data_IF_035286250566
#
_entry.id   IF_035286250566
#
_cell.length_a   1.000
_cell.length_b   1.000
_cell.length_c   1.000
_cell.angle_alpha   90.00
_cell.angle_beta   90.00
_cell.angle_gamma   90.00
#
_symmetry.space_group_name_H-M   'P 1'
#
loop_
_entity.id
_entity.type
_entity.pdbx_description
1 polymer ?
#
# COMPACT_ATOMS: atom_id res chain seq x y z
N UNK A 1 18.44 -22.32 -5.05
CA UNK A 1 17.51 -22.82 -4.50
C UNK A 1 17.53 -21.60 -3.39
N UNK A 2 16.34 -20.85 -2.91
CA UNK A 2 16.03 -20.48 -2.04
C UNK A 2 15.87 -20.44 -0.62
N UNK A 3 16.26 -20.41 0.70
CA UNK A 3 16.93 -20.20 1.61
C UNK A 3 15.25 -20.00 2.44
N UNK A 4 14.68 -20.99 3.39
CA UNK A 4 13.42 -20.99 4.10
C UNK A 4 13.34 -19.53 4.71
N UNK A 5 14.25 -19.23 5.13
CA UNK A 5 14.21 -17.83 5.54
C UNK A 5 13.91 -16.73 4.83
N UNK A 6 14.22 -16.39 3.63
CA UNK A 6 14.13 -15.60 2.79
C UNK A 6 12.87 -15.56 2.79
N UNK A 7 12.66 -13.61 1.76
CA UNK A 7 11.53 -13.39 1.83
C UNK A 7 11.29 -13.33 0.64
N UNK A 8 10.06 -13.46 -0.33
CA UNK A 8 9.74 -13.38 -1.99
C UNK A 8 8.56 -13.08 -1.92
N UNK A 9 9.04 -11.54 -2.99
CA UNK A 9 7.71 -10.82 -3.19
C UNK A 9 7.76 -11.19 -4.53
N UNK A 10 6.09 -11.68 -4.81
CA UNK A 10 5.98 -11.79 -6.49
C UNK A 10 4.32 -11.39 -6.93
N UNK A 11 4.41 -11.19 -8.02
CA UNK A 11 2.84 -10.65 -8.45
C UNK A 11 2.03 -12.01 -8.67
N UNK A 12 0.76 -11.79 -7.92
CA UNK A 12 -0.27 -12.63 -8.34
C UNK A 12 -1.03 -13.28 -9.64
N UNK A 13 -0.11 -13.62 -10.53
CA UNK A 13 -0.30 -13.05 -12.05
C UNK A 13 -1.85 -13.82 -12.35
N UNK A 14 -1.97 -14.19 -12.35
CA UNK A 14 -3.53 -14.95 -13.13
C UNK A 14 -4.71 -14.75 -12.95
N UNK A 15 -5.01 -14.55 -11.25
CA UNK A 15 -6.32 -14.21 -10.65
C UNK A 15 -6.36 -12.92 -10.92
N UNK A 16 -5.26 -11.95 -11.44
CA UNK A 16 -5.76 -10.53 -11.31
C UNK A 16 -5.26 -10.17 -12.29
N UNK A 17 -5.06 -10.83 -13.52
CA UNK A 17 -4.50 -10.26 -14.86
C UNK A 17 -5.37 -8.87 -15.27
N UNK A 18 -6.62 -8.69 -15.02
CA UNK A 18 -7.80 -7.71 -14.88
C UNK A 18 -7.10 -6.59 -13.91
N UNK A 19 -6.70 -6.83 -13.10
CA UNK A 19 -6.68 -5.99 -12.23
C UNK A 19 -5.03 -5.15 -12.59
N UNK A 20 -4.28 -6.25 -13.31
CA UNK A 20 -3.15 -5.81 -13.66
C UNK A 20 -2.82 -4.99 -14.48
N UNK A 21 -3.79 -4.60 -15.79
CA UNK A 21 -4.25 -3.57 -16.64
C UNK A 21 -4.01 -2.61 -15.59
N UNK A 22 -5.01 -1.98 -14.74
CA UNK A 22 -5.20 -0.53 -13.93
C UNK A 22 -4.22 -1.00 -12.45
N UNK A 23 -3.77 -1.86 -12.02
CA UNK A 23 -3.37 -2.10 -10.75
C UNK A 23 -2.67 -2.93 -10.43
N UNK A 24 -1.75 -3.34 -9.42
CA UNK A 24 -0.95 -4.45 -8.78
C UNK A 24 -1.33 -5.13 -7.93
N UNK A 25 -1.17 -6.08 -7.52
CA UNK A 25 -1.40 -7.29 -6.47
C UNK A 25 -0.48 -8.11 -6.38
N UNK A 26 0.79 -7.81 -5.35
CA UNK A 26 1.48 -8.63 -4.82
C UNK A 26 1.51 -8.97 -3.41
N UNK A 27 2.17 -10.76 -3.57
CA UNK A 27 1.87 -11.26 -2.64
C UNK A 27 3.89 -11.22 -1.69
N UNK A 28 4.04 -11.28 -0.18
CA UNK A 28 5.38 -11.58 0.30
C UNK A 28 5.13 -13.24 0.71
N UNK A 29 5.97 -13.87 0.28
CA UNK A 29 6.22 -15.71 0.86
C UNK A 29 7.79 -15.28 1.71
N UNK A 30 7.29 -16.41 3.15
CA UNK A 30 8.76 -17.07 3.57
C UNK A 30 8.39 -18.48 3.97
N UNK A 31 8.78 -19.76 3.63
CA UNK A 31 8.94 -20.66 4.19
C UNK A 31 7.56 -21.29 3.63
N UNK A 32 7.93 -21.10 2.32
CA UNK A 32 6.74 -21.73 1.67
C UNK A 32 5.07 -21.20 1.55
N UNK A 33 5.26 -19.77 2.69
CA UNK A 33 3.38 -19.32 3.24
C UNK A 33 3.71 -18.07 2.91
N UNK A 34 2.37 -17.33 2.76
CA UNK A 34 2.04 -16.52 2.25
C UNK A 34 1.86 -15.20 3.89
N UNK A 35 2.83 -14.45 3.65
CA UNK A 35 2.97 -13.64 5.44
C UNK A 35 2.69 -11.95 5.22
N UNK A 36 2.27 -11.65 4.23
CA UNK A 36 1.41 -10.35 3.88
C UNK A 36 1.31 -10.24 2.17
N UNK A 37 0.43 -9.21 2.06
CA UNK A 37 0.25 -9.00 0.36
C UNK A 37 -0.24 -7.59 0.63
N UNK A 38 0.00 -6.49 -0.65
CA UNK A 38 -0.38 -4.96 -1.45
C UNK A 38 -0.76 -5.36 -2.29
N UNK A 39 -1.83 -3.88 -2.47
CA UNK A 39 -2.23 -4.51 -3.41
C UNK A 39 -2.58 -2.40 -3.79
N UNK A 40 -2.67 -2.19 -5.22
CA UNK A 40 -3.14 -1.09 -5.90
C UNK A 40 -4.42 -1.17 -7.05
N UNK A 41 -4.92 -0.51 -6.39
CA UNK A 41 -6.55 -0.54 -7.04
C UNK A 41 -6.60 1.28 -7.12
N UNK A 42 -7.24 0.91 -8.62
CA UNK A 42 -8.28 2.35 -9.02
C UNK A 42 -8.60 3.06 -8.08
N UNK A 43 -8.49 4.24 -7.80
CA UNK A 43 -9.35 5.50 -6.57
C UNK A 43 -11.12 5.26 -6.96
N UNK A 44 -11.07 4.69 -8.62
CA UNK A 44 -12.87 4.98 -9.16
C UNK A 44 -12.91 4.97 -10.96
N UNK A 45 -13.95 4.77 -11.07
CA UNK A 45 -14.15 5.08 -12.78
C UNK A 45 -13.95 6.38 -13.15
N UNK A 46 -14.16 6.89 -12.89
CA UNK A 46 -14.05 8.53 -13.09
C UNK A 46 -12.95 8.93 -13.89
N UNK A 47 -13.09 8.84 -15.25
CA UNK A 47 -11.46 9.54 -16.16
C UNK A 47 -11.04 10.61 -15.32
N UNK A 48 -11.31 11.32 -14.46
CA UNK A 48 -10.56 12.67 -13.66
C UNK A 48 -9.58 11.68 -12.66
N UNK A 49 -10.06 9.99 -12.39
CA UNK A 49 -9.23 9.90 -11.28
C UNK A 49 -8.45 8.10 -11.85
N UNK A 50 -8.17 8.37 -12.82
CA UNK A 50 -7.04 7.47 -13.93
C UNK A 50 -5.94 7.39 -13.29
N UNK A 51 -4.99 8.24 -12.82
CA UNK A 51 -3.73 8.58 -12.07
C UNK A 51 -3.67 8.38 -10.84
N UNK A 52 -4.61 7.79 -10.39
CA UNK A 52 -4.69 7.61 -9.02
C UNK A 52 -5.02 6.36 -8.45
N UNK A 53 -4.48 5.65 -7.59
CA UNK A 53 -4.38 3.93 -7.34
C UNK A 53 -4.91 4.31 -5.18
N UNK A 54 -5.25 3.28 -5.05
CA UNK A 54 -5.38 3.36 -3.24
C UNK A 54 -4.85 1.70 -2.62
N UNK A 55 -3.76 2.19 -2.19
CA UNK A 55 -3.20 1.09 -1.38
C UNK A 55 -4.02 0.60 -0.15
N UNK A 56 -3.90 -0.91 -0.45
CA UNK A 56 -3.71 -1.77 0.79
C UNK A 56 -2.54 -2.60 1.25
N UNK A 57 -2.50 -2.36 2.36
CA UNK A 57 -1.11 -3.07 2.90
C UNK A 57 -1.39 -4.37 4.38
N UNK A 58 -1.16 -4.95 4.23
CA UNK A 58 -1.33 -6.42 5.24
C UNK A 58 -0.04 -7.31 5.30
N UNK A 59 0.61 -7.14 6.87
CA UNK A 59 1.30 -7.89 7.49
C UNK A 59 0.58 -8.56 8.02
N UNK A 60 1.01 -10.13 7.57
CA UNK A 60 -0.44 -11.42 8.75
C UNK A 60 0.11 -11.33 10.49
N UNK A 61 -0.48 -11.87 11.02
CA UNK A 61 -0.12 -12.08 12.48
C UNK A 61 1.55 -12.46 12.53
N UNK A 62 2.14 -12.42 13.37
CA UNK A 62 3.08 -12.96 13.70
C UNK A 62 4.25 -12.83 12.79
N UNK A 63 4.28 -11.89 12.02
CA UNK A 63 5.34 -11.82 10.57
C UNK A 63 5.55 -10.19 10.76
N UNK A 64 4.94 -8.96 11.60
CA UNK A 64 5.56 -7.85 11.87
C UNK A 64 6.58 -7.78 12.61
N UNK A 65 6.86 -6.37 11.78
CA UNK A 65 8.35 -6.33 12.62
C UNK A 65 9.67 -6.71 11.59
N UNK A 66 9.10 -7.39 10.78
CA UNK A 66 10.62 -8.34 10.00
C UNK A 66 10.30 -7.91 8.72
N UNK A 67 10.19 -6.76 8.09
CA UNK A 67 10.67 -6.17 7.27
C UNK A 67 9.79 -6.38 5.74
N UNK A 68 9.16 -6.96 6.05
CA UNK A 68 7.78 -7.32 5.13
C UNK A 68 7.27 -6.47 4.80
N UNK A 69 6.28 -5.36 5.47
CA UNK A 69 5.92 -4.09 4.72
C UNK A 69 6.44 -3.27 4.01
N UNK A 70 8.06 -3.15 4.64
CA UNK A 70 8.66 -2.28 3.54
C UNK A 70 9.10 -3.24 2.16
N UNK A 71 9.35 -4.57 2.40
CA UNK A 71 9.66 -5.24 1.10
C UNK A 71 8.43 -4.61 0.35
N UNK A 72 7.14 -4.95 0.57
CA UNK A 72 6.37 -4.93 -0.41
C UNK A 72 5.76 -3.76 -0.79
N UNK A 73 6.04 -2.96 0.39
CA UNK A 73 5.68 -1.63 -0.39
C UNK A 73 6.61 -0.62 -1.45
N UNK A 74 7.74 -1.29 -1.07
CA UNK A 74 8.96 -1.10 -2.10
C UNK A 74 8.85 -1.48 -3.26
N UNK A 75 8.43 -2.65 -3.24
CA UNK A 75 7.77 -3.57 -4.76
C UNK A 75 6.65 -2.35 -5.61
N UNK A 76 5.61 -2.20 -4.43
CA UNK A 76 4.55 -1.63 -5.49
C UNK A 76 5.21 -0.11 -5.45
N UNK A 77 6.01 0.25 -4.86
CA UNK A 77 6.27 2.09 -5.84
C UNK A 77 7.65 1.56 -6.76
N UNK A 78 8.14 0.57 -6.70
CA UNK A 78 8.99 0.33 -8.22
C UNK A 78 7.67 0.08 -9.44
N UNK A 79 6.73 -0.23 -8.97
CA UNK A 79 5.64 -1.00 -10.46
C UNK A 79 5.11 0.55 -10.61
N UNK A 80 4.66 1.30 -9.32
CA UNK A 80 4.31 2.69 -9.95
C UNK A 80 5.07 3.64 -10.55
N UNK A 81 6.68 3.56 -9.99
CA UNK A 81 7.58 4.88 -10.56
C UNK A 81 7.53 3.99 -12.79
N UNK A 82 7.40 3.05 -12.74
CA UNK A 82 7.50 2.16 -14.21
C UNK A 82 6.26 2.23 -14.45
N UNK A 83 5.09 3.15 -14.53
CA UNK A 83 4.08 3.05 -14.87
C UNK A 83 3.96 4.19 -15.51
N UNK A 84 3.19 4.61 -16.73
CA UNK A 84 3.18 6.47 -16.65
C UNK A 84 1.74 6.60 -16.90
N UNK A 85 1.09 5.79 -16.05
CA UNK A 85 -0.27 6.30 -15.73
C UNK A 85 -0.23 6.57 -14.34
N UNK A 86 0.20 6.11 -13.75
CA UNK A 86 0.46 6.31 -11.90
C UNK A 86 0.86 7.64 -11.08
N UNK A 87 0.34 8.45 -11.05
CA UNK A 87 0.81 9.93 -10.48
C UNK A 87 0.32 10.15 -9.12
N UNK A 88 0.00 9.52 -8.42
CA UNK A 88 -1.06 9.25 -7.10
C UNK A 88 -1.29 8.30 -6.50
N UNK A 89 -0.54 7.95 -5.18
CA UNK A 89 -0.90 6.57 -4.31
C UNK A 89 -1.30 7.49 -3.61
N UNK A 90 -2.67 6.97 -2.94
CA UNK A 90 -3.08 6.96 -1.12
C UNK A 90 -3.58 5.95 -0.79
N UNK A 91 -3.67 6.12 0.60
CA UNK A 91 -4.23 5.02 1.87
C UNK A 91 -4.70 5.79 3.04
N UNK A 92 -5.28 5.05 3.76
CA UNK A 92 -5.64 5.29 4.96
C UNK A 92 -5.49 4.29 5.90
N UNK A 93 -5.16 5.54 7.34
CA UNK A 93 -4.95 4.47 7.96
C UNK A 93 -5.05 4.79 9.59
N UNK A 94 -5.45 3.82 10.55
CA UNK A 94 -5.90 4.21 11.59
C UNK A 94 -4.96 5.03 12.71
N UNK A 95 -5.87 5.81 13.09
CA UNK A 95 -4.47 6.81 13.91
C UNK A 95 -3.94 6.26 15.08
N UNK A 96 -4.29 5.10 15.81
CA UNK A 96 -3.38 3.82 16.40
C UNK A 96 -2.50 2.84 15.99
N UNK A 97 -2.38 2.92 14.55
CA UNK A 97 -1.66 2.65 13.88
C UNK A 97 -0.43 3.01 13.87
N UNK A 98 0.73 2.93 15.37
CA UNK A 98 1.63 4.01 14.85
C UNK A 98 2.76 2.99 13.84
N UNK A 99 2.74 1.87 13.85
CA UNK A 99 3.61 1.20 13.45
C UNK A 99 3.97 1.07 11.80
N UNK A 100 2.42 1.17 11.33
CA UNK A 100 1.91 1.46 9.82
C UNK A 100 2.09 2.53 9.55
N UNK A 101 1.77 3.73 10.19
CA UNK A 101 2.06 5.49 10.44
C UNK A 101 3.66 5.41 9.39
N UNK A 102 4.69 5.25 10.57
CA UNK A 102 6.01 5.30 10.41
C UNK A 102 6.27 4.45 9.27
N UNK A 103 5.93 3.41 8.71
CA UNK A 103 6.36 2.51 7.73
C UNK A 103 5.84 3.83 6.21
N UNK A 104 4.89 3.68 6.47
CA UNK A 104 4.48 4.98 5.76
C UNK A 104 5.24 6.83 5.17
N UNK A 105 5.50 6.88 6.42
CA UNK A 105 6.35 7.83 6.42
C UNK A 105 7.70 7.74 6.26
N UNK A 106 8.17 6.91 6.39
CA UNK A 106 9.76 6.42 5.92
C UNK A 106 10.00 5.95 4.52
N UNK A 107 8.65 5.64 4.25
CA UNK A 107 8.45 5.11 2.48
C UNK A 107 8.19 6.57 1.56
N UNK A 108 8.08 7.95 1.97
CA UNK A 108 7.96 9.00 1.48
C UNK A 108 6.36 9.39 1.25
N UNK A 109 5.69 8.33 2.30
CA UNK A 109 4.17 9.26 2.48
C UNK A 109 3.96 10.15 3.16
N UNK A 110 3.15 11.49 3.32
CA UNK A 110 3.24 12.38 3.68
C UNK A 110 1.36 12.31 3.99
N UNK A 111 1.24 12.67 5.34
CA UNK A 111 -0.28 13.30 5.79
C UNK A 111 -0.63 13.74 5.31
N UNK A 112 -2.32 13.73 4.66
CA UNK A 112 -2.62 14.65 3.76
C UNK A 112 -4.09 15.15 4.35
N UNK A 113 -4.87 14.40 4.85
CA UNK A 113 -6.30 14.23 5.12
C UNK A 113 -6.49 13.60 7.23
N UNK A 114 -7.25 14.02 7.66
CA UNK A 114 -7.67 13.00 8.72
C UNK A 114 -9.14 13.05 8.56
N UNK A 115 -9.46 11.95 8.95
CA UNK A 115 -11.26 11.95 8.81
C UNK A 115 -11.52 11.42 10.00
N UNK A 116 -11.86 12.26 10.96
CA UNK A 116 -12.78 12.71 12.26
C UNK A 116 -13.84 11.27 12.71
N UNK A 117 -13.49 10.87 13.56
CA UNK A 117 -14.78 9.63 14.24
C UNK A 117 -15.09 8.39 13.33
N UNK A 118 -14.06 8.02 12.13
CA UNK A 118 -14.50 7.09 10.94
C UNK A 118 -14.58 6.31 11.55
N UNK A 119 -13.79 5.64 12.53
CA UNK A 119 -14.22 3.94 12.96
C UNK A 119 -14.66 3.79 14.62
N UNK A 120 -15.98 3.14 14.39
CA UNK A 120 -16.29 3.22 15.74
C UNK A 120 -16.15 1.58 16.26
N UNK A 121 -15.58 1.74 17.20
CA UNK A 121 -15.19 0.45 18.16
C UNK A 121 -15.96 -0.64 18.56
N UNK A 122 -15.81 -1.86 18.96
CA UNK A 122 -17.10 -2.02 20.13
C UNK A 122 -17.54 -1.29 21.41
N UNK A 123 -16.67 -0.90 22.27
CA UNK A 123 -16.96 -0.48 23.40
C UNK A 123 -17.51 0.77 23.21
N UNK A 124 -17.79 1.57 21.76
CA UNK A 124 -18.11 3.08 21.29
C UNK A 124 -17.58 3.81 20.99
N UNK A 125 -16.30 3.68 21.34
CA UNK A 125 -14.98 4.99 20.93
C UNK A 125 -15.29 4.96 19.88
N UNK A 126 -14.50 6.25 19.40
CA UNK A 126 -14.08 6.53 17.97
C UNK A 126 -12.92 6.29 17.82
N UNK A 127 -11.86 6.22 16.62
CA UNK A 127 -10.58 6.69 16.04
C UNK A 127 -10.95 6.94 15.01
N UNK A 128 -10.03 8.43 14.42
CA UNK A 128 -9.53 8.66 13.58
C UNK A 128 -9.06 7.86 12.37
N UNK A 129 -9.33 7.91 11.38
CA UNK A 129 -8.69 7.51 10.19
C UNK A 129 -7.50 8.67 9.67
N UNK A 130 -6.14 8.82 9.07
CA UNK A 130 -5.33 9.29 9.00
C UNK A 130 -5.21 9.08 7.14
N UNK A 131 -5.42 9.93 5.99
CA UNK A 131 -5.19 9.96 5.02
C UNK A 131 -3.85 9.82 4.22
N UNK A 132 -2.77 9.32 3.94
CA UNK A 132 -1.95 9.72 3.56
C UNK A 132 -1.37 9.20 1.81
N UNK A 133 -0.48 10.25 1.50
CA UNK A 133 -0.15 10.13 -0.13
C UNK A 133 1.03 10.45 -0.05
N UNK A 134 1.65 9.61 -1.50
CA UNK A 134 2.67 9.66 -2.17
C UNK A 134 2.99 9.71 -3.34
N UNK A 135 3.49 10.06 -4.15
CA UNK A 135 3.33 10.60 -5.63
C UNK A 135 4.78 9.89 -6.00
N UNK A 136 4.39 9.43 -7.03
CA UNK A 136 5.34 8.32 -8.01
C UNK A 136 6.46 9.00 -8.43
N UNK A 137 6.20 10.08 -9.22
CA UNK A 137 7.20 11.03 -9.62
C UNK A 137 7.29 12.81 -9.31
N UNK A 138 8.67 12.45 -9.23
CA UNK A 138 8.84 14.14 -8.33
C UNK A 138 7.92 15.02 -8.64
N UNK A 139 6.92 15.94 -8.45
CA UNK A 139 6.34 17.04 -9.31
C UNK A 139 7.37 17.94 -9.40
N UNK A 140 6.82 18.62 -11.16
CA UNK A 140 7.97 19.52 -11.60
C UNK A 140 7.47 20.62 -11.27
N UNK A 141 8.34 21.69 -11.03
CA UNK A 141 8.43 22.91 -10.88
C UNK A 141 7.02 23.47 -11.30
N UNK A 142 6.51 24.01 -10.79
CA UNK A 142 4.83 24.51 -11.50
C UNK A 142 5.32 25.49 -12.45
N UNK A 143 5.02 25.46 -13.23
CA UNK A 143 5.29 26.76 -14.48
C UNK A 143 4.55 27.93 -14.38
#
# INVERSE_FOLDING_TARGET
MSQPHELHVAAFAQKIAELAEAGSYLVAERNGGIVGHALLEPAGSLAALTHVRTLTLVVHPGNTGQGIGTALLSALQEWARASTDVQRVELRVRETNAAAIHLYKKCGFAEESRFHRRVKLPDGTYLDDIGMTWFPVAREAKK
#
